data_IF_292633143649
#
_entry.id   IF_292633143649
#
_cell.length_a   1.000
_cell.length_b   1.000
_cell.length_c   1.000
_cell.angle_alpha   90.00
_cell.angle_beta   90.00
_cell.angle_gamma   90.00
#
_symmetry.space_group_name_H-M   'P 1'
#
loop_
_entity.id
_entity.type
_entity.pdbx_description
1 polymer ?
#
# COMPACT_ATOMS: atom_id res chain seq x y z
N UNK A 1 -10.44 -5.48 -0.84
CA UNK A 1 -8.88 -5.25 -1.43
C UNK A 1 -8.43 -5.85 -1.46
N UNK A 2 -7.49 -6.63 -2.02
CA UNK A 2 -6.38 -7.01 -2.29
C UNK A 2 -5.38 -6.04 -1.70
N UNK A 3 -3.84 -6.58 -1.17
CA UNK A 3 -2.80 -5.58 -1.43
C UNK A 3 -2.43 -5.49 -2.50
N UNK A 4 -2.19 -6.18 -3.60
CA UNK A 4 -1.89 -6.21 -4.68
C UNK A 4 -2.74 -4.99 -5.36
N UNK A 5 -4.10 -5.26 -4.94
CA UNK A 5 -5.15 -3.81 -5.75
C UNK A 5 -5.10 -2.60 -4.94
N UNK A 6 -4.07 -2.56 -3.88
CA UNK A 6 -3.87 -1.20 -3.17
C UNK A 6 -2.90 -0.72 -3.58
N UNK A 7 -1.79 -1.79 -4.03
CA UNK A 7 -0.38 -1.06 -4.92
C UNK A 7 -0.72 -0.43 -6.03
N UNK A 8 -1.75 -1.44 -6.82
CA UNK A 8 -2.27 -0.38 -8.46
C UNK A 8 -2.84 0.76 -8.11
N UNK A 9 -3.40 0.91 -6.84
CA UNK A 9 -4.51 2.12 -6.68
C UNK A 9 -3.48 2.98 -6.12
N UNK A 10 -2.44 3.07 -5.43
CA UNK A 10 -0.99 3.72 -5.24
C UNK A 10 -0.57 4.20 -6.10
N UNK A 11 0.05 3.81 -7.05
CA UNK A 11 0.48 3.55 -8.33
C UNK A 11 0.27 4.77 -8.88
N UNK A 12 -1.09 4.72 -9.17
CA UNK A 12 -1.96 5.63 -9.95
C UNK A 12 -2.20 7.05 -9.27
N UNK A 13 -1.81 6.83 -7.84
CA UNK A 13 -1.95 8.27 -7.25
C UNK A 13 -0.64 8.66 -6.89
N UNK A 14 0.51 8.81 -7.68
CA UNK A 14 2.43 8.91 -7.25
C UNK A 14 2.87 7.86 -6.64
N UNK A 15 2.16 7.28 -6.00
CA UNK A 15 3.34 6.32 -5.15
C UNK A 15 4.47 5.33 -6.13
N UNK A 16 5.30 5.10 -5.83
CA UNK A 16 6.42 4.27 -6.71
C UNK A 16 6.96 3.26 -5.20
N UNK A 17 6.84 2.54 -6.31
CA UNK A 17 7.62 1.24 -5.39
C UNK A 17 9.32 1.26 -4.67
N UNK A 18 9.36 1.08 -3.56
CA UNK A 18 10.67 1.26 -3.34
C UNK A 18 11.62 -0.28 -3.34
N UNK A 19 11.18 -1.22 -2.34
CA UNK A 19 11.83 -1.90 -2.22
C UNK A 19 10.72 -3.15 -1.25
N UNK A 20 11.30 -4.43 -1.86
CA UNK A 20 10.24 -5.66 -0.61
C UNK A 20 10.95 -6.19 0.54
N UNK A 21 10.59 -5.51 1.52
CA UNK A 21 10.64 -6.06 2.92
C UNK A 21 10.30 -7.66 3.33
N UNK A 22 10.61 -8.32 3.31
CA UNK A 22 9.77 -9.98 3.15
C UNK A 22 8.42 -9.60 2.19
N UNK A 23 7.36 -9.69 3.29
CA UNK A 23 5.99 -9.77 2.68
C UNK A 23 5.64 -8.35 2.46
N UNK A 24 6.32 -7.05 3.11
CA UNK A 24 6.05 -6.09 2.77
C UNK A 24 6.53 -4.98 1.70
N UNK A 25 5.32 -4.65 0.90
CA UNK A 25 5.88 -3.95 -0.20
C UNK A 25 6.21 -2.50 0.31
N UNK A 26 7.35 -1.67 0.09
CA UNK A 26 7.33 -0.41 0.48
C UNK A 26 6.98 0.26 -1.05
N UNK A 27 6.26 1.77 -0.24
CA UNK A 27 5.86 2.39 -1.46
C UNK A 27 6.52 3.82 -1.09
N UNK A 28 6.70 4.30 -1.77
CA UNK A 28 7.12 6.15 -1.54
C UNK A 28 6.67 7.15 -2.38
N UNK A 29 6.07 7.78 -2.21
CA UNK A 29 5.87 9.12 -2.15
C UNK A 29 6.39 10.49 -1.75
N UNK A 30 7.56 11.40 -2.65
CA UNK A 30 8.12 12.24 -1.85
C UNK A 30 8.78 11.65 -0.27
N UNK A 31 8.83 12.28 0.58
CA UNK A 31 8.98 11.90 1.79
C UNK A 31 8.39 11.25 2.18
N UNK A 32 7.31 10.78 1.64
CA UNK A 32 6.48 9.84 2.68
C UNK A 32 6.44 8.24 2.21
N UNK A 33 6.38 7.25 3.05
CA UNK A 33 6.64 5.92 3.05
C UNK A 33 5.34 5.13 3.54
N UNK A 34 5.00 4.11 2.81
CA UNK A 34 4.03 3.59 3.16
C UNK A 34 4.45 2.05 3.18
N UNK A 35 3.61 1.18 4.53
CA UNK A 35 4.43 -0.56 4.07
C UNK A 35 3.26 -1.25 3.92
N UNK A 36 3.30 -2.21 2.41
CA UNK A 36 2.07 -2.42 2.49
C UNK A 36 2.15 -3.84 2.11
N UNK A 37 1.13 -4.74 3.50
CA UNK A 37 1.41 -6.23 3.82
C UNK A 37 1.01 -6.69 2.57
N UNK A 38 1.62 -7.66 1.73
CA UNK A 38 0.85 -8.78 0.65
C UNK A 38 1.55 -10.56 1.15
N UNK A 39 -0.36 -10.55 1.28
CA UNK A 39 -0.37 -12.20 1.89
C UNK A 39 -1.16 -12.97 0.38
N UNK A 40 -0.51 -12.54 -0.90
CA UNK A 40 -1.14 -13.99 -1.55
C UNK A 40 -2.52 -12.96 -1.87
N UNK A 41 -3.42 -13.79 -2.41
CA UNK A 41 -4.74 -13.24 -2.72
C UNK A 41 -5.70 -12.70 -1.41
N UNK A 42 -5.09 -12.52 -0.70
CA UNK A 42 -5.63 -12.30 0.78
C UNK A 42 -6.56 -10.69 0.61
N UNK A 43 -7.32 -10.18 1.43
CA UNK A 43 -8.20 -8.91 1.75
C UNK A 43 -6.69 -8.29 2.74
N UNK A 44 -6.77 -7.36 2.39
CA UNK A 44 -6.19 -6.14 3.61
C UNK A 44 -6.76 -5.98 4.48
N UNK A 45 -6.61 -6.15 6.24
CA UNK A 45 -7.80 -6.59 6.94
C UNK A 45 -8.75 -4.74 6.95
N UNK A 46 -9.72 -4.69 6.71
CA UNK A 46 -10.59 -3.60 6.92
C UNK A 46 -10.26 -2.12 7.49
N UNK A 47 -9.51 -2.69 8.66
CA UNK A 47 -9.16 -1.26 9.72
C UNK A 47 -7.73 -0.96 9.43
N UNK A 48 -6.83 -1.71 8.67
CA UNK A 48 -5.32 -1.37 8.31
C UNK A 48 -5.45 -0.78 6.57
N UNK A 49 -6.81 -1.09 5.93
CA UNK A 49 -6.58 -0.42 5.04
C UNK A 49 -7.12 1.04 4.88
N UNK A 50 -8.52 1.07 5.89
CA UNK A 50 -8.36 2.32 5.82
C UNK A 50 -7.65 3.38 6.55
N UNK A 51 -6.61 2.91 7.22
CA UNK A 51 -5.62 3.46 7.69
C UNK A 51 -4.52 3.69 6.85
N UNK A 52 -4.35 2.91 5.87
CA UNK A 52 -3.21 3.10 5.15
C UNK A 52 -3.72 4.11 3.66
N UNK A 53 -5.03 3.69 3.32
CA UNK A 53 -5.54 4.90 2.58
C UNK A 53 -5.71 6.76 3.08
N UNK A 54 -5.56 6.37 4.07
CA UNK A 54 -5.70 7.80 4.80
C UNK A 54 -4.10 7.97 5.04
N UNK A 55 -3.64 7.20 4.98
CA UNK A 55 -2.30 7.92 4.98
C UNK A 55 -1.80 8.38 3.98
N UNK A 56 -2.36 7.64 2.85
CA UNK A 56 -1.49 7.88 1.26
C UNK A 56 -2.78 8.85 0.77
N UNK A 57 -3.37 9.18 1.75
CA UNK A 57 -4.04 10.89 0.87
C UNK A 57 -5.07 10.65 0.14
N UNK A 58 -5.91 9.65 0.04
CA UNK A 58 -6.47 9.12 -1.12
C UNK A 58 -7.91 8.78 -0.11
N UNK A 59 -8.41 9.33 1.65
CA UNK A 59 -9.49 9.13 1.73
C UNK A 59 -9.80 10.31 3.23
#
# INVERSE_FOLDING_TARGET
MTGKELLALLKKNGWAPDRINGSHHIMIKGVKTLSIPIHGNKDVPTGLLHKLLKEAGLK
#
